data_IF_215482499002
#
_entry.id   IF_215482499002
#
_cell.length_a   1.000
_cell.length_b   1.000
_cell.length_c   1.000
_cell.angle_alpha   90.00
_cell.angle_beta   90.00
_cell.angle_gamma   90.00
#
_symmetry.space_group_name_H-M   'P 1'
#
loop_
_entity.id
_entity.type
_entity.pdbx_description
1 polymer ?
#
# COMPACT_ATOMS: atom_id res chain seq x y z
N UNK A 1 23.97 -23.23 -66.16
CA UNK A 1 23.10 -22.58 -65.79
C UNK A 1 23.01 -22.18 -63.95
N UNK A 2 23.11 -21.41 -63.85
CA UNK A 2 23.23 -21.02 -62.24
C UNK A 2 21.82 -20.30 -61.77
N UNK A 3 21.64 -21.10 -60.55
CA UNK A 3 20.73 -20.57 -59.85
C UNK A 3 20.52 -19.73 -58.71
N UNK A 4 20.58 -18.45 -58.54
CA UNK A 4 20.58 -17.57 -57.33
C UNK A 4 19.44 -18.02 -56.10
N UNK A 5 19.64 -18.44 -55.21
CA UNK A 5 18.65 -18.88 -54.25
C UNK A 5 18.75 -17.35 -53.51
N UNK A 6 17.52 -16.63 -53.14
CA UNK A 6 17.89 -14.99 -52.47
C UNK A 6 17.30 -15.58 -50.80
N UNK A 7 18.06 -15.26 -50.10
CA UNK A 7 18.14 -15.24 -48.73
C UNK A 7 17.01 -14.17 -48.55
N UNK A 8 15.99 -14.07 -47.81
CA UNK A 8 15.30 -13.55 -47.41
C UNK A 8 15.37 -13.33 -45.65
N UNK A 9 16.12 -12.18 -45.63
CA UNK A 9 16.53 -11.54 -44.17
C UNK A 9 15.01 -11.37 -43.84
N UNK A 10 14.98 -12.35 -42.53
CA UNK A 10 13.14 -11.57 -41.59
C UNK A 10 14.10 -10.92 -40.85
N UNK A 11 14.31 -9.44 -40.83
CA UNK A 11 14.16 -8.46 -39.35
C UNK A 11 13.39 -8.48 -38.56
N UNK A 12 13.48 -9.13 -37.38
CA UNK A 12 13.10 -9.48 -36.50
C UNK A 12 12.94 -7.89 -35.24
N UNK A 13 11.77 -7.05 -35.35
CA UNK A 13 11.70 -5.83 -34.79
C UNK A 13 11.98 -6.23 -32.94
N UNK A 14 13.02 -6.45 -32.46
CA UNK A 14 13.13 -6.31 -31.29
C UNK A 14 12.56 -5.56 -30.56
N UNK A 15 11.04 -6.12 -29.91
CA UNK A 15 10.59 -5.28 -29.40
C UNK A 15 11.30 -4.07 -28.18
N UNK A 16 11.19 -3.26 -28.32
CA UNK A 16 12.47 -2.01 -26.84
C UNK A 16 12.07 -2.42 -26.31
N UNK A 17 12.33 -2.81 -25.30
CA UNK A 17 12.11 -2.50 -23.49
C UNK A 17 11.36 -1.43 -23.21
N UNK A 18 11.71 -0.55 -23.45
CA UNK A 18 11.46 0.79 -22.96
C UNK A 18 10.39 1.61 -23.53
N UNK A 19 9.55 0.39 -24.26
CA UNK A 19 7.67 0.75 -24.46
C UNK A 19 7.26 0.48 -23.57
N UNK A 20 7.73 -0.71 -23.20
CA UNK A 20 6.90 -1.80 -22.32
C UNK A 20 6.85 -0.84 -20.86
N UNK A 21 7.64 -0.49 -20.89
CA UNK A 21 7.17 0.69 -19.41
C UNK A 21 7.18 1.30 -19.23
N UNK A 22 7.08 2.33 -20.42
CA UNK A 22 6.09 3.64 -20.87
C UNK A 22 4.49 3.29 -20.60
N UNK A 23 4.15 2.14 -20.65
CA UNK A 23 2.97 1.80 -20.33
C UNK A 23 2.56 1.42 -19.30
N UNK A 24 3.43 0.78 -18.37
CA UNK A 24 3.47 0.71 -16.96
C UNK A 24 3.50 1.98 -16.33
N UNK A 25 4.08 3.10 -16.36
CA UNK A 25 4.27 4.48 -15.99
C UNK A 25 2.74 4.89 -15.97
N UNK A 26 2.37 4.94 -17.04
CA UNK A 26 0.81 5.61 -17.73
C UNK A 26 0.15 4.71 -16.64
N UNK A 27 -0.18 3.39 -16.38
CA UNK A 27 -1.07 2.61 -16.02
C UNK A 27 -1.11 3.28 -14.40
N UNK A 28 0.19 3.17 -13.55
CA UNK A 28 0.24 3.82 -12.39
C UNK A 28 -0.37 5.27 -12.23
N UNK A 29 0.27 6.67 -13.29
CA UNK A 29 -0.16 7.71 -13.21
C UNK A 29 -2.06 7.86 -13.09
N UNK A 30 -2.69 7.19 -13.68
CA UNK A 30 -4.01 7.33 -14.03
C UNK A 30 -4.72 6.84 -12.99
N UNK A 31 -4.42 5.78 -12.13
CA UNK A 31 -5.13 5.34 -11.20
C UNK A 31 -4.73 6.24 -9.69
N UNK A 32 -3.87 7.02 -10.17
CA UNK A 32 -3.89 8.35 -8.73
C UNK A 32 -5.08 9.12 -9.14
N UNK A 33 -6.01 8.80 -9.65
CA UNK A 33 -7.64 9.89 -9.06
C UNK A 33 -8.16 9.12 -8.03
N UNK A 34 -7.66 9.68 -6.97
CA UNK A 34 -9.15 9.87 -5.73
C UNK A 34 -9.91 10.04 -6.18
N UNK A 35 -10.74 9.14 -5.92
CA UNK A 35 -12.48 8.99 -6.02
C UNK A 35 -12.89 9.56 -4.72
N UNK A 36 -13.38 10.16 -4.38
CA UNK A 36 -13.95 10.93 -3.13
C UNK A 36 -15.20 10.02 -3.06
N UNK A 37 -15.20 8.62 -2.56
CA UNK A 37 -16.86 8.00 -2.23
C UNK A 37 -17.17 8.66 -0.81
N UNK A 38 -17.63 10.17 -0.78
CA UNK A 38 -18.41 10.37 0.33
C UNK A 38 -20.08 9.68 0.30
N UNK A 39 -20.23 8.37 0.80
CA UNK A 39 -21.34 7.62 1.23
C UNK A 39 -21.75 8.46 2.45
N UNK A 40 -22.67 9.06 2.60
CA UNK A 40 -23.36 9.69 4.17
C UNK A 40 -24.49 8.77 4.27
N UNK A 41 -24.19 7.47 4.99
CA UNK A 41 -25.21 6.81 5.73
C UNK A 41 -25.39 6.86 6.99
N UNK A 42 -26.90 7.58 7.15
CA UNK A 42 -27.27 6.80 8.61
C UNK A 42 -27.56 6.37 9.43
N UNK A 43 -26.07 5.89 9.85
CA UNK A 43 -26.02 4.30 10.30
C UNK A 43 -24.86 4.76 12.18
N UNK A 44 -25.21 3.30 12.36
CA UNK A 44 -23.69 3.32 13.59
C UNK A 44 -22.68 3.67 13.70
N UNK A 45 -21.37 4.54 14.06
CA UNK A 45 -20.11 4.65 13.35
C UNK A 45 -19.39 3.81 12.93
N UNK A 46 -19.45 3.53 11.34
CA UNK A 46 -18.44 3.15 10.56
C UNK A 46 -17.12 3.61 9.98
N UNK A 47 -16.08 2.92 10.20
CA UNK A 47 -15.15 3.30 9.60
C UNK A 47 -14.37 2.79 8.19
N UNK A 48 -13.94 3.89 7.09
CA UNK A 48 -13.58 3.57 5.60
C UNK A 48 -12.63 3.93 5.89
N UNK A 49 -11.94 2.23 5.45
CA UNK A 49 -10.28 3.18 5.36
C UNK A 49 -9.85 2.63 3.78
N UNK A 50 -9.41 3.86 3.26
CA UNK A 50 -8.76 3.64 1.57
C UNK A 50 -7.56 3.38 1.55
N UNK A 51 -7.09 2.81 1.09
CA UNK A 51 -5.37 2.08 0.59
C UNK A 51 -5.00 2.29 -0.27
N UNK A 52 -4.56 3.67 -0.89
CA UNK A 52 -4.09 4.07 -2.34
C UNK A 52 -2.77 3.43 -2.12
N UNK A 53 -2.44 2.98 -3.45
CA UNK A 53 -1.20 2.80 -3.64
C UNK A 53 -0.06 3.48 -4.86
N UNK A 54 0.28 3.71 -4.53
CA UNK A 54 1.74 4.25 -5.54
C UNK A 54 3.18 4.03 -5.47
N UNK A 55 3.48 3.53 -7.10
CA UNK A 55 5.10 2.90 -7.34
C UNK A 55 5.37 3.91 -7.70
N UNK A 56 6.78 3.91 -8.04
CA UNK A 56 7.87 4.16 -8.13
C UNK A 56 8.36 3.10 -8.91
N UNK A 57 9.02 3.18 -10.29
CA UNK A 57 9.90 2.52 -10.98
C UNK A 57 11.07 2.65 -11.45
N UNK A 58 12.43 2.91 -10.74
CA UNK A 58 13.68 2.68 -11.04
C UNK A 58 13.88 1.28 -10.98
N UNK A 59 14.28 0.80 -11.78
CA UNK A 59 14.84 -0.77 -11.94
C UNK A 59 13.55 -1.68 -11.86
N UNK A 60 14.31 -3.33 -11.46
CA UNK A 60 12.92 -4.34 -11.62
C UNK A 60 12.19 -4.06 -10.36
N UNK A 61 11.32 -3.31 -9.92
CA UNK A 61 10.73 -3.62 -8.81
C UNK A 61 9.21 -2.98 -8.96
N UNK A 62 8.25 -3.40 -8.46
CA UNK A 62 6.87 -2.81 -8.40
C UNK A 62 6.20 -4.17 -8.29
N UNK A 63 4.82 -3.63 -8.18
CA UNK A 63 3.63 -4.35 -7.75
C UNK A 63 2.91 -5.14 -9.14
N UNK A 64 2.54 -6.31 -8.81
CA UNK A 64 2.29 -7.29 -10.29
C UNK A 64 1.06 -6.78 -10.70
N UNK A 65 0.38 -6.69 -11.78
CA UNK A 65 -0.09 -6.23 -13.15
C UNK A 65 -1.56 -6.59 -11.83
N UNK A 66 -2.83 -5.81 -11.47
CA UNK A 66 -3.83 -6.05 -10.78
C UNK A 66 -3.81 -6.84 -9.32
N UNK A 67 -2.67 -6.84 -8.89
CA UNK A 67 -2.48 -7.29 -7.49
C UNK A 67 -1.85 -6.61 -6.97
N UNK A 68 -1.90 -4.96 -7.23
CA UNK A 68 -1.90 -3.58 -6.17
C UNK A 68 -2.73 -4.18 -4.96
N UNK A 69 -2.21 -3.41 -3.60
CA UNK A 69 -3.44 -2.82 -2.51
C UNK A 69 -3.84 -2.11 -2.82
N UNK A 70 -5.17 -2.20 -3.38
CA UNK A 70 -6.21 -1.43 -3.37
C UNK A 70 -7.48 -1.71 -3.12
N UNK A 71 -7.67 -1.54 -1.90
CA UNK A 71 -8.94 -2.04 -0.89
C UNK A 71 -9.56 -0.83 -0.34
N UNK A 72 -11.28 -0.66 -0.27
CA UNK A 72 -11.49 -0.02 0.47
C UNK A 72 -12.23 -0.75 1.60
N UNK A 73 -11.88 -0.49 2.94
CA UNK A 73 -12.22 -0.97 3.72
C UNK A 73 -13.26 -0.51 5.10
N UNK A 74 -14.86 -1.27 4.56
CA UNK A 74 -15.50 -0.16 5.95
C UNK A 74 -15.95 -1.89 6.80
N UNK A 75 -15.60 -1.03 7.96
CA UNK A 75 -16.26 -1.95 9.22
C UNK A 75 -17.27 -0.71 10.31
N UNK A 76 -18.23 -0.82 10.48
CA UNK A 76 -19.29 -1.14 11.68
C UNK A 76 -19.11 -1.15 13.06
N UNK A 77 -19.25 -0.59 13.72
CA UNK A 77 -19.11 -0.70 15.20
C UNK A 77 -17.40 -0.29 15.64
N UNK A 78 -17.25 0.05 15.27
CA UNK A 78 -15.81 0.20 15.65
C UNK A 78 -15.33 0.57 17.05
N UNK A 79 -16.57 1.23 17.98
CA UNK A 79 -16.40 1.34 18.94
C UNK A 79 -16.67 0.26 19.86
N UNK A 80 -17.33 -0.61 19.46
CA UNK A 80 -17.33 -1.97 20.79
C UNK A 80 -17.25 -3.02 20.01
N UNK A 81 -16.26 -2.95 18.73
CA UNK A 81 -16.30 -4.25 18.03
C UNK A 81 -14.75 -4.15 17.40
N UNK A 82 -13.60 -4.87 18.09
CA UNK A 82 -12.20 -4.83 17.45
C UNK A 82 -11.99 -5.71 15.56
N UNK A 83 -11.97 -5.11 14.98
CA UNK A 83 -11.75 -5.86 13.73
C UNK A 83 -10.46 -5.15 13.07
N UNK A 84 -10.28 -6.38 12.03
CA UNK A 84 -9.27 -6.89 11.27
C UNK A 84 -9.68 -6.69 9.59
N UNK A 85 -8.46 -6.45 9.02
CA UNK A 85 -8.71 -6.81 7.16
C UNK A 85 -7.08 -6.74 6.81
N UNK A 86 -7.36 -7.61 5.91
CA UNK A 86 -5.64 -7.72 4.98
C UNK A 86 -6.36 -7.53 3.17
N UNK A 87 -5.47 -7.03 2.91
CA UNK A 87 -4.87 -6.18 1.71
C UNK A 87 -3.79 -6.76 1.01
N UNK A 88 -4.04 -8.05 0.02
CA UNK A 88 -3.01 -8.63 -0.13
C UNK A 88 -2.43 -8.04 -1.60
N UNK A 89 -1.75 -8.39 -1.98
CA UNK A 89 -0.38 -7.50 -3.09
C UNK A 89 0.49 -8.68 -3.36
N UNK A 90 0.85 -8.58 -4.42
CA UNK A 90 2.23 -9.40 -4.84
C UNK A 90 3.19 -8.35 -5.71
N UNK A 91 4.42 -8.45 -4.68
CA UNK A 91 5.53 -7.68 -5.41
C UNK A 91 6.05 -8.48 -6.38
N UNK A 92 7.28 -7.32 -7.47
CA UNK A 92 7.64 -7.78 -8.58
C UNK A 92 9.19 -7.51 -8.53
N UNK A 93 10.21 -7.47 -7.48
CA UNK A 93 11.08 -7.25 -7.45
C UNK A 93 12.48 -8.17 -7.21
N UNK A 94 12.88 -8.04 -8.84
CA UNK A 94 14.33 -8.98 -8.66
C UNK A 94 15.65 -8.89 -7.63
N UNK A 95 15.42 -7.66 -6.93
CA UNK A 95 16.76 -6.58 -6.29
C UNK A 95 15.93 -6.60 -4.86
N UNK A 96 16.93 -6.38 -3.62
CA UNK A 96 16.65 -5.55 -2.57
C UNK A 96 15.87 -4.51 -3.27
N UNK A 97 15.02 -4.43 -2.04
CA UNK A 97 14.32 -3.53 -2.30
C UNK A 97 13.25 -2.34 -1.21
N UNK A 98 12.42 -2.10 -0.83
CA UNK A 98 11.85 -1.01 0.64
C UNK A 98 10.12 -0.87 0.15
N UNK A 99 9.58 -0.83 1.15
CA UNK A 99 8.20 -0.72 0.78
C UNK A 99 8.16 0.05 2.24
N UNK A 100 6.88 1.16 2.10
CA UNK A 100 6.83 1.99 2.82
C UNK A 100 5.29 2.26 2.79
N UNK A 101 4.63 2.75 4.06
CA UNK A 101 3.32 3.06 4.31
C UNK A 101 3.24 4.58 4.71
N UNK A 102 2.48 5.16 4.56
CA UNK A 102 2.06 6.50 4.94
C UNK A 102 0.07 6.75 5.37
N UNK A 103 -0.20 7.32 6.36
CA UNK A 103 -1.56 7.50 6.82
C UNK A 103 -1.91 8.61 6.58
N UNK A 104 -2.88 9.25 5.88
CA UNK A 104 -3.28 10.67 5.70
C UNK A 104 -3.45 11.53 7.07
N UNK A 105 -4.30 10.47 8.11
CA UNK A 105 -4.94 11.27 9.47
C UNK A 105 -4.16 11.04 10.40
N UNK A 106 -3.01 9.95 10.36
CA UNK A 106 -1.99 9.27 11.80
C UNK A 106 -3.64 8.63 12.87
N UNK A 107 -5.11 8.63 12.30
CA UNK A 107 -5.69 7.43 13.03
C UNK A 107 -6.85 7.21 11.84
N UNK A 108 -8.16 6.83 12.30
CA UNK A 108 -9.26 6.69 11.33
C UNK A 108 -10.07 8.29 12.38
N UNK A 109 -10.64 9.41 11.66
CA UNK A 109 -11.00 10.33 11.65
C UNK A 109 -12.21 11.03 11.19
N UNK A 110 -13.17 11.15 12.17
CA UNK A 110 -14.62 11.78 11.90
C UNK A 110 -13.85 13.55 11.32
N UNK A 111 -14.89 14.26 10.66
CA UNK A 111 -14.99 15.21 10.43
C UNK A 111 -15.59 16.33 11.29
N UNK A 112 -16.44 15.25 12.44
CA UNK A 112 -17.49 16.43 13.17
C UNK A 112 -16.76 17.19 14.22
N UNK A 113 -16.78 17.89 14.80
CA UNK A 113 -17.13 19.07 15.97
C UNK A 113 -17.22 18.11 17.19
N UNK A 114 -15.92 17.83 18.14
CA UNK A 114 -15.41 17.43 19.11
C UNK A 114 -16.36 17.65 20.18
N UNK A 115 -17.54 17.34 20.71
CA UNK A 115 -17.66 18.17 21.98
C UNK A 115 -16.93 17.48 23.21
N UNK A 116 -17.30 18.31 24.69
CA UNK A 116 -16.41 18.03 25.78
C UNK A 116 -17.17 16.02 26.28
N UNK A 117 -15.75 15.43 26.27
CA UNK A 117 -16.48 13.94 26.83
C UNK A 117 -15.88 12.91 25.54
N UNK A 118 -15.65 13.75 24.52
CA UNK A 118 -15.62 13.24 23.10
C UNK A 118 -14.48 12.68 22.57
N UNK A 119 -14.19 12.30 21.03
CA UNK A 119 -13.10 12.45 20.86
C UNK A 119 -13.10 11.72 18.88
N UNK A 120 -13.08 12.60 18.03
CA UNK A 120 -13.01 12.12 16.60
C UNK A 120 -11.66 11.65 15.97
N UNK A 121 -11.39 11.21 16.56
CA UNK A 121 -9.87 10.04 16.26
C UNK A 121 -9.80 8.70 17.39
N UNK A 122 -10.14 7.48 16.11
CA UNK A 122 -9.81 6.22 16.11
C UNK A 122 -8.55 5.61 15.96
N UNK A 123 -7.56 5.07 17.05
CA UNK A 123 -6.96 4.53 16.91
C UNK A 123 -6.58 3.27 15.83
N UNK A 124 -5.52 3.11 15.07
CA UNK A 124 -5.32 1.32 14.59
C UNK A 124 -3.91 1.14 14.41
N UNK A 125 -3.94 -0.16 14.40
CA UNK A 125 -2.36 -0.68 13.79
C UNK A 125 -2.25 -1.06 12.22
N UNK A 126 -1.12 -0.80 11.57
CA UNK A 126 -0.54 -1.72 10.44
C UNK A 126 0.47 -2.40 10.77
N UNK A 127 0.12 -3.43 9.66
CA UNK A 127 1.08 -4.60 9.52
C UNK A 127 1.38 -4.72 8.28
N UNK A 128 2.93 -4.80 7.83
CA UNK A 128 3.08 -4.81 6.98
C UNK A 128 3.50 -6.61 6.71
N UNK A 129 3.55 -7.44 5.82
CA UNK A 129 3.98 -9.05 5.39
C UNK A 129 4.47 -8.92 3.86
N UNK A 130 5.55 -9.31 3.88
CA UNK A 130 6.27 -9.73 2.48
C UNK A 130 6.96 -11.18 2.52
N UNK A 131 6.38 -11.81 2.28
CA UNK A 131 8.13 -13.52 1.47
C UNK A 131 8.63 -12.63 0.95
N UNK A 132 10.25 -13.44 0.94
CA UNK A 132 11.09 -13.13 0.35
C UNK A 132 11.74 -14.52 -0.05
N UNK A 133 12.83 -14.34 -1.42
CA UNK A 133 13.29 -15.70 -1.94
C UNK A 133 14.69 -14.92 -2.25
N UNK A 134 15.76 -15.20 -1.76
CA UNK A 134 17.07 -14.74 -2.74
C UNK A 134 17.73 -16.15 -3.29
N UNK A 135 17.22 -16.65 -3.23
CA UNK A 135 17.42 -18.65 -4.19
C UNK A 135 18.87 -19.32 -2.99
N UNK A 136 18.82 -18.16 -1.98
CA UNK A 136 20.06 -18.99 -0.79
C UNK A 136 18.92 -18.89 0.63
N UNK A 137 17.98 -18.15 0.43
CA UNK A 137 17.32 -18.04 1.81
C UNK A 137 15.85 -17.72 1.51
N UNK A 138 14.84 -18.38 1.90
CA UNK A 138 13.46 -18.22 2.15
C UNK A 138 13.07 -17.50 3.00
N UNK A 139 11.83 -16.73 3.65
CA UNK A 139 11.67 -16.05 5.01
C UNK A 139 10.18 -14.75 4.69
N UNK A 140 10.26 -14.10 5.91
CA UNK A 140 9.35 -13.38 5.65
C UNK A 140 9.19 -11.85 6.28
N UNK A 141 9.49 -10.98 5.46
CA UNK A 141 9.98 -9.55 6.58
C UNK A 141 8.27 -8.55 6.91
N UNK A 142 7.80 -9.26 8.30
CA UNK A 142 7.35 -8.05 8.67
C UNK A 142 7.63 -7.09 9.69
N UNK A 143 6.73 -6.08 10.05
CA UNK A 143 6.44 -4.95 11.08
C UNK A 143 5.34 -4.60 11.17
N UNK A 144 4.76 -4.14 12.34
CA UNK A 144 3.92 -3.36 12.96
C UNK A 144 3.79 -1.99 13.31
N UNK A 145 3.11 -1.08 12.81
CA UNK A 145 3.26 0.28 13.93
C UNK A 145 2.02 1.08 13.87
N UNK A 146 1.93 1.39 15.24
CA UNK A 146 0.40 2.33 14.76
C UNK A 146 0.11 3.45 13.81
N UNK A 147 -0.76 3.29 13.46
CA UNK A 147 -1.00 4.21 12.29
C UNK A 147 -0.67 5.56 13.09
N UNK A 148 -0.71 6.25 14.20
CA UNK A 148 -0.33 7.51 14.44
C UNK A 148 1.32 7.66 13.87
N UNK A 149 1.76 6.83 14.32
CA UNK A 149 3.38 6.65 13.44
C UNK A 149 4.10 6.64 12.12
N UNK A 150 2.87 6.49 11.52
CA UNK A 150 2.75 6.46 10.15
C UNK A 150 2.10 7.60 9.62
N UNK A 151 1.83 8.59 10.08
CA UNK A 151 1.05 10.14 9.92
C UNK A 151 1.93 10.67 8.98
N UNK A 152 1.52 10.92 7.74
CA UNK A 152 2.40 11.97 6.59
C UNK A 152 2.89 13.60 7.46
N UNK A 153 1.77 13.85 7.88
CA UNK A 153 2.48 15.41 9.27
C UNK A 153 3.72 14.98 9.89
N UNK A 154 3.70 13.79 10.67
CA UNK A 154 4.51 13.40 11.58
C UNK A 154 6.29 13.67 10.88
N UNK A 155 7.21 14.74 11.47
CA UNK A 155 8.40 14.75 11.11
C UNK A 155 9.44 13.34 10.94
N UNK A 156 9.12 12.99 12.21
CA UNK A 156 10.30 11.83 12.66
C UNK A 156 9.32 10.61 13.26
N UNK A 157 9.68 9.21 13.27
CA UNK A 157 9.38 7.87 13.53
C UNK A 157 9.77 7.04 13.97
N UNK A 158 9.92 6.46 14.65
CA UNK A 158 10.06 4.88 15.29
C UNK A 158 9.70 3.50 14.15
N UNK A 159 8.67 4.11 13.59
CA UNK A 159 8.26 3.00 12.82
C UNK A 159 9.38 2.86 11.22
N UNK A 160 9.82 1.72 10.79
CA UNK A 160 10.96 1.49 10.15
C UNK A 160 10.12 1.49 8.50
N UNK A 161 9.30 1.31 8.34
CA UNK A 161 7.94 1.44 7.10
C UNK A 161 7.70 3.09 7.11
N UNK A 162 7.38 4.10 7.49
CA UNK A 162 6.93 5.37 7.64
C UNK A 162 7.25 6.06 6.17
N UNK A 163 5.99 6.39 5.58
CA UNK A 163 6.25 7.43 4.48
C UNK A 163 6.63 6.80 3.51
N UNK A 164 7.13 7.44 2.25
CA UNK A 164 7.71 7.33 0.70
C UNK A 164 8.81 6.19 0.77
N UNK A 165 8.37 5.13 -0.04
CA UNK A 165 9.52 4.35 0.22
C UNK A 165 10.83 5.15 -1.21
N UNK A 166 11.65 4.92 -0.85
CA UNK A 166 13.35 5.68 -1.41
C UNK A 166 14.43 4.27 -1.38
N UNK A 167 15.20 4.61 -1.89
CA UNK A 167 16.54 3.79 -2.13
C UNK A 167 17.36 3.70 -0.59
N UNK A 168 16.58 4.57 0.51
CA UNK A 168 17.32 4.15 1.94
C UNK A 168 15.76 4.42 2.88
N UNK A 169 14.42 5.03 2.58
CA UNK A 169 13.88 4.94 3.21
C UNK A 169 12.41 3.70 2.94
N UNK A 170 12.16 2.95 4.34
CA UNK A 170 11.21 2.58 4.14
C UNK A 170 11.67 1.05 5.01
N UNK A 171 10.79 -0.21 4.81
CA UNK A 171 11.15 -1.46 5.44
C UNK A 171 11.75 -2.02 4.31
N UNK A 172 13.05 -2.63 4.58
CA UNK A 172 14.05 -3.00 4.06
C UNK A 172 13.62 -4.75 3.84
N UNK A 173 13.42 -4.94 2.16
CA UNK A 173 12.97 -6.68 1.92
C UNK A 173 13.75 -6.90 0.90
N UNK A 174 14.21 -8.30 1.06
CA UNK A 174 15.07 -9.03 0.23
C UNK A 174 14.53 -9.08 -1.12
N UNK A 175 15.03 -9.95 -1.93
CA UNK A 175 14.49 -9.86 -3.14
C UNK A 175 13.03 -10.86 -2.92
N UNK A 176 11.96 -10.39 -3.77
CA UNK A 176 10.25 -10.60 -3.86
C UNK A 176 10.31 -10.52 -5.01
N UNK A 177 10.04 -12.00 -5.58
CA UNK A 177 9.43 -12.11 -7.03
C UNK A 177 8.03 -12.68 -7.24
N UNK A 178 7.22 -12.47 -7.67
CA UNK A 178 5.64 -13.07 -7.46
C UNK A 178 5.21 -14.33 -6.60
N UNK A 179 6.02 -13.68 -4.85
CA UNK A 179 5.40 -14.50 -3.99
C UNK A 179 4.40 -14.62 -3.63
N UNK A 180 3.20 -15.35 -3.35
CA UNK A 180 2.62 -14.88 -2.94
C UNK A 180 1.90 -14.85 -0.73
N UNK A 181 1.53 -14.19 -0.55
CA UNK A 181 0.93 -14.12 0.67
C UNK A 181 1.76 -12.70 0.90
N UNK A 182 2.05 -11.31 0.49
CA UNK A 182 2.37 -10.40 0.64
C UNK A 182 0.79 -9.41 1.53
N UNK A 183 0.73 -8.91 1.86
CA UNK A 183 -0.25 -8.27 2.69
C UNK A 183 -0.23 -7.19 3.50
N UNK A 184 -0.69 -5.99 3.17
CA UNK A 184 -1.06 -5.20 4.56
C UNK A 184 -2.05 -5.15 5.16
N UNK A 185 -2.10 -5.53 6.39
CA UNK A 185 -2.81 -5.60 7.58
C UNK A 185 -3.26 -4.34 8.12
N UNK A 186 -4.69 -4.23 8.33
CA UNK A 186 -4.86 -2.98 9.11
C UNK A 186 -5.93 -3.83 10.50
N UNK A 187 -5.61 -3.23 11.77
CA UNK A 187 -6.59 -3.53 12.71
C UNK A 187 -6.55 -2.78 14.32
N UNK A 188 -7.79 -3.03 14.62
CA UNK A 188 -7.46 -1.95 15.56
C UNK A 188 -8.51 -3.50 16.68
N UNK A 189 -8.61 -3.30 18.37
CA UNK A 189 -9.18 -3.55 19.32
C UNK A 189 -10.40 -2.58 19.23
N UNK A 190 -11.87 -2.82 19.96
CA UNK A 190 -12.83 -2.45 20.00
C UNK A 190 -12.05 -0.83 20.54
N UNK A 191 -12.27 0.38 20.82
CA UNK A 191 -11.96 1.46 21.16
C UNK A 191 -12.29 1.41 22.81
N UNK A 192 -10.98 1.87 23.33
CA UNK A 192 -11.26 2.17 24.83
C UNK A 192 -10.53 3.41 25.41
N UNK A 193 -11.00 3.89 24.55
CA UNK A 193 -10.31 5.64 24.94
C UNK A 193 -10.91 5.92 26.38
N UNK A 194 -10.55 7.20 26.76
CA UNK A 194 -10.96 7.93 28.11
C UNK A 194 -12.67 8.60 27.29
N UNK A 195 -12.25 8.98 26.05
CA UNK A 195 -13.63 9.95 25.60
C UNK A 195 -14.25 9.06 24.57
N UNK A 196 -15.27 9.13 24.47
CA UNK A 196 -16.45 8.68 23.68
C UNK A 196 -16.39 8.62 22.63
N UNK A 197 -16.32 7.97 21.04
CA UNK A 197 -16.49 8.45 20.13
C UNK A 197 -17.74 9.16 19.71
N UNK A 198 -17.29 10.06 18.79
CA UNK A 198 -18.47 10.75 17.99
C UNK A 198 -19.09 9.87 16.87
N UNK A 199 -20.16 9.55 17.32
CA UNK A 199 -21.42 9.23 15.75
C UNK A 199 -20.71 9.95 14.45
N UNK A 200 -21.01 9.05 13.48
CA UNK A 200 -20.20 9.47 12.32
C UNK A 200 -19.27 8.47 12.05
N UNK A 201 -19.11 9.03 10.64
CA UNK A 201 -18.14 8.26 9.45
C UNK A 201 -16.65 8.54 10.29
N UNK A 202 -16.11 7.06 10.38
CA UNK A 202 -14.46 7.53 10.53
C UNK A 202 -13.82 7.44 9.29
N UNK A 203 -12.58 7.88 8.55
CA UNK A 203 -12.25 7.52 7.38
C UNK A 203 -10.25 7.95 7.95
N UNK A 204 -9.60 7.27 7.13
CA UNK A 204 -8.26 7.29 6.93
C UNK A 204 -7.63 6.73 5.25
N UNK A 205 -6.63 7.20 4.81
CA UNK A 205 -6.33 6.73 3.50
C UNK A 205 -5.21 6.58 3.71
N UNK A 206 -4.36 5.36 3.77
CA UNK A 206 -3.51 4.62 3.44
C UNK A 206 -2.19 5.16 2.06
N UNK A 207 -1.97 5.07 2.12
CA UNK A 207 -0.41 5.19 0.60
C UNK A 207 0.60 4.28 1.41
N UNK A 208 0.92 2.96 0.12
CA UNK A 208 1.80 2.12 0.05
C UNK A 208 2.49 2.50 -1.15
N UNK A 209 3.92 2.93 -0.60
CA UNK A 209 4.76 2.84 -2.27
C UNK A 209 6.08 1.89 -2.14
N UNK A 210 6.21 1.42 -2.93
CA UNK A 210 7.45 0.58 -2.95
C UNK A 210 9.03 1.06 -4.29
N UNK A 211 10.16 1.08 -3.69
CA UNK A 211 11.39 1.40 -4.24
C UNK A 211 12.48 0.48 -4.20
N UNK A 212 13.54 0.03 -5.30
CA UNK A 212 14.32 -0.62 -5.21
C UNK A 212 15.58 -0.14 -4.21
N UNK A 213 16.53 -0.70 -3.55
CA UNK A 213 17.29 -0.17 -2.66
C UNK A 213 18.79 -0.27 -3.24
N UNK A 214 18.58 -0.10 -4.50
CA UNK A 214 19.96 -0.09 -5.46
C UNK A 214 19.91 1.45 -6.08
#
# INVERSE_FOLDING_TARGET
MAGLTAAVLAAGTLANPAQAQISQEQYAYNRSSAVPVGYVFPGPPQAVLIVNVTASVGGTCGFATGTEPNATITKPNIDTTGWSAQVPFTAQCTAPWRIAVSSQNGALKNAATVPTGYQNRAPYAVTVNVPYDTGSSTGTVTSTCPVAQIDQALGSSPCNFKGTATTTNGLPVPRSFNLSGSFIQVAAPAYAGPDILVQGTYTDVLTVTVSPAI
#
